data_IF_176613032688
#
_entry.id   IF_176613032688
#
_cell.length_a   1.000
_cell.length_b   1.000
_cell.length_c   1.000
_cell.angle_alpha   90.00
_cell.angle_beta   90.00
_cell.angle_gamma   90.00
#
_symmetry.space_group_name_H-M   'P 1'
#
loop_
_entity.id
_entity.type
_entity.pdbx_description
1 polymer ?
#
# COMPACT_ATOMS: atom_id res chain seq x y z
N UNK A 1 -21.78 -1.75 41.81
CA UNK A 1 -20.99 -2.84 41.41
C UNK A 1 -21.54 -4.12 41.47
N UNK A 2 -21.63 -4.52 40.02
CA UNK A 2 -22.13 -5.88 39.88
C UNK A 2 -21.08 -6.77 40.22
N UNK A 3 -21.52 -7.84 41.38
CA UNK A 3 -20.70 -9.29 42.14
C UNK A 3 -21.29 -10.43 40.70
N UNK A 4 -20.62 -10.22 39.64
CA UNK A 4 -20.00 -11.33 38.69
C UNK A 4 -19.01 -12.02 39.13
N UNK A 5 -18.59 -13.63 39.24
CA UNK A 5 -17.52 -13.64 39.39
C UNK A 5 -16.51 -13.71 37.78
N UNK A 6 -15.60 -13.23 37.90
CA UNK A 6 -14.39 -13.19 36.95
C UNK A 6 -13.65 -13.92 37.12
N UNK A 7 -13.27 -14.86 36.20
CA UNK A 7 -12.08 -15.64 36.26
C UNK A 7 -10.90 -15.45 34.76
N UNK A 8 -10.23 -15.26 35.65
CA UNK A 8 -9.17 -15.24 34.93
C UNK A 8 -8.51 -15.97 33.95
N UNK A 9 -8.88 -15.95 32.64
CA UNK A 9 -8.54 -17.23 31.79
C UNK A 9 -6.93 -17.40 31.39
N UNK A 10 -6.23 -16.24 31.35
CA UNK A 10 -4.90 -15.96 30.58
C UNK A 10 -3.97 -16.01 32.02
N UNK A 11 -4.40 -16.00 33.49
CA UNK A 11 -3.30 -15.31 34.22
C UNK A 11 -2.58 -16.54 34.61
N UNK A 12 -2.98 -17.92 34.53
CA UNK A 12 -1.93 -19.09 34.70
C UNK A 12 -0.78 -19.32 33.75
N UNK A 13 -1.37 -18.89 32.55
CA UNK A 13 -0.39 -18.99 30.94
C UNK A 13 0.49 -18.08 31.17
N UNK A 14 0.48 -16.95 31.76
CA UNK A 14 0.96 -15.30 31.43
C UNK A 14 1.87 -15.81 33.02
N UNK A 15 1.51 -16.45 33.65
CA UNK A 15 2.72 -16.81 35.18
C UNK A 15 3.62 -17.82 34.58
N UNK A 16 3.19 -18.43 34.26
CA UNK A 16 3.82 -19.43 33.84
C UNK A 16 5.06 -19.21 32.49
N UNK A 17 4.19 -18.61 31.64
CA UNK A 17 5.43 -17.96 30.87
C UNK A 17 6.74 -17.03 31.52
N UNK A 18 5.92 -16.46 32.77
CA UNK A 18 6.50 -15.37 32.88
C UNK A 18 7.85 -15.74 33.63
N UNK A 19 7.56 -17.06 34.63
CA UNK A 19 8.81 -17.96 34.96
C UNK A 19 9.58 -18.35 34.37
N UNK A 20 9.37 -18.91 33.18
CA UNK A 20 10.51 -19.33 32.03
C UNK A 20 11.06 -18.80 31.39
N UNK A 21 10.34 -17.32 31.14
CA UNK A 21 11.17 -16.29 30.27
C UNK A 21 11.99 -15.02 31.73
N UNK A 22 11.79 -15.59 32.81
CA UNK A 22 12.76 -14.80 33.50
C UNK A 22 11.95 -13.13 33.74
N UNK A 23 10.37 -12.93 32.89
CA UNK A 23 10.25 -11.91 33.28
C UNK A 23 8.54 -11.75 33.68
N UNK A 24 8.31 -10.37 34.62
CA UNK A 24 6.94 -10.24 35.24
C UNK A 24 6.10 -9.77 34.60
N UNK A 25 5.17 -10.38 34.27
CA UNK A 25 4.10 -10.39 33.26
C UNK A 25 3.76 -8.76 33.40
N UNK A 26 3.53 -7.85 33.30
CA UNK A 26 2.83 -6.20 33.63
C UNK A 26 1.43 -6.22 33.11
N UNK A 27 0.63 -6.42 33.85
CA UNK A 27 -1.32 -7.21 33.98
C UNK A 27 -1.55 -5.66 34.02
N UNK A 28 -1.85 -4.73 32.89
CA UNK A 28 -2.44 -3.53 32.83
C UNK A 28 -3.50 -3.45 31.75
N UNK A 29 -4.41 -4.13 32.29
CA UNK A 29 -5.99 -3.86 31.28
C UNK A 29 -6.00 -3.04 30.46
N UNK A 30 -6.72 -2.83 28.81
CA UNK A 30 -6.65 -2.15 28.28
C UNK A 30 -5.06 -1.46 27.91
N UNK A 31 -3.77 -2.25 28.15
CA UNK A 31 -2.54 -2.38 27.26
C UNK A 31 -2.57 -2.14 26.20
N UNK A 32 -3.27 -3.19 25.34
CA UNK A 32 -2.72 -3.77 24.00
C UNK A 32 -3.22 -2.46 23.14
N UNK A 33 -3.98 -1.69 23.42
CA UNK A 33 -4.61 -0.68 22.28
C UNK A 33 -4.14 0.82 23.07
N UNK A 34 -2.67 1.68 23.39
CA UNK A 34 -2.72 2.64 23.96
C UNK A 34 -3.27 3.80 22.89
N UNK A 35 -4.11 4.26 22.94
CA UNK A 35 -4.49 4.95 21.57
C UNK A 35 -3.48 6.78 22.22
N UNK A 36 -2.27 6.43 21.54
CA UNK A 36 -1.40 7.47 21.44
C UNK A 36 -1.67 8.31 20.12
N UNK A 37 -0.65 9.15 19.63
CA UNK A 37 -0.63 10.09 18.63
C UNK A 37 -0.24 8.94 17.26
N UNK A 38 0.46 8.06 17.59
CA UNK A 38 0.80 7.25 16.49
C UNK A 38 -0.59 6.23 15.67
N UNK A 39 -1.22 5.89 16.95
CA UNK A 39 -2.31 5.32 17.03
C UNK A 39 -3.21 6.03 15.91
N UNK A 40 -3.97 7.44 16.07
CA UNK A 40 -4.79 7.80 15.27
C UNK A 40 -3.90 8.07 13.78
N UNK A 41 -2.27 8.69 13.89
CA UNK A 41 -1.76 8.85 12.39
C UNK A 41 -2.09 7.67 11.42
N UNK A 42 -1.96 6.60 12.07
CA UNK A 42 -2.02 4.79 11.69
C UNK A 42 -3.48 5.37 10.65
N UNK A 43 -4.74 5.10 12.02
CA UNK A 43 -5.91 5.42 11.33
C UNK A 43 -6.49 6.26 10.24
N UNK A 44 -5.83 7.65 10.76
CA UNK A 44 -5.99 8.92 9.59
C UNK A 44 -5.19 8.53 7.55
N UNK A 45 -4.20 7.71 8.05
CA UNK A 45 -3.27 7.53 6.93
C UNK A 45 -4.34 6.20 6.41
N UNK A 46 -4.86 4.93 7.02
CA UNK A 46 -5.43 4.17 6.48
C UNK A 46 -6.79 4.63 6.09
N UNK A 47 -7.43 5.53 6.21
CA UNK A 47 -9.29 6.24 6.21
C UNK A 47 -8.48 6.80 4.69
N UNK A 48 -7.25 7.71 4.66
CA UNK A 48 -6.68 8.46 3.12
C UNK A 48 -6.21 7.52 2.31
N UNK A 49 -5.63 6.23 2.35
CA UNK A 49 -5.51 5.22 1.60
C UNK A 49 -7.18 4.40 0.46
N UNK A 50 -7.95 4.76 1.38
CA UNK A 50 -9.39 3.83 1.20
C UNK A 50 -9.78 4.62 0.76
N UNK A 51 -10.02 5.96 0.83
CA UNK A 51 -10.85 7.35 -0.14
C UNK A 51 -9.59 7.44 -1.54
N UNK A 52 -8.62 6.75 -1.33
CA UNK A 52 -8.06 6.98 -2.43
C UNK A 52 -7.20 6.63 -2.96
N UNK A 53 -8.01 5.20 -3.33
CA UNK A 53 -7.62 4.03 -4.20
C UNK A 53 -8.21 3.73 -5.63
N UNK A 54 -7.79 3.68 -6.54
CA UNK A 54 -8.27 3.57 -8.03
C UNK A 54 -8.69 5.20 -8.31
N UNK A 55 -7.84 5.80 -7.91
CA UNK A 55 -7.82 7.42 -8.76
C UNK A 55 -8.99 7.62 -8.23
N UNK A 56 -10.05 7.56 -7.10
CA UNK A 56 -11.38 7.99 -6.44
C UNK A 56 -10.92 9.73 -6.14
N UNK A 57 -10.20 10.08 -5.65
CA UNK A 57 -9.65 11.38 -5.20
C UNK A 57 -9.03 11.71 -5.58
N UNK A 58 -8.73 12.95 -6.82
CA UNK A 58 -7.52 13.29 -6.87
C UNK A 58 -7.24 14.98 -6.63
N UNK A 59 -8.19 15.28 -6.01
CA UNK A 59 -8.46 17.17 -5.60
C UNK A 59 -7.63 16.85 -4.70
N UNK A 60 -7.44 16.30 -3.50
CA UNK A 60 -6.27 16.31 -2.00
C UNK A 60 -5.16 15.39 -2.54
N UNK A 61 -4.62 15.38 -3.27
CA UNK A 61 -3.82 14.27 -3.62
C UNK A 61 -2.46 14.73 -3.16
N UNK A 62 -2.39 16.23 -2.90
CA UNK A 62 -1.16 16.95 -2.51
C UNK A 62 -0.95 16.80 -0.64
N UNK A 63 -2.09 15.96 -0.31
CA UNK A 63 -2.33 15.45 1.18
C UNK A 63 -2.06 14.42 1.37
N UNK A 64 -1.28 13.57 0.44
CA UNK A 64 -0.47 12.17 0.37
C UNK A 64 0.86 12.55 1.22
N UNK A 65 1.54 11.67 1.79
CA UNK A 65 2.98 11.52 1.63
C UNK A 65 3.75 11.02 0.31
N UNK A 66 3.15 9.55 -0.17
CA UNK A 66 3.37 8.72 -1.31
C UNK A 66 2.21 8.67 -2.37
N UNK A 67 2.19 8.64 -3.77
CA UNK A 67 1.85 8.83 -5.09
C UNK A 67 1.65 7.73 -5.44
N UNK A 68 0.63 6.10 -6.03
CA UNK A 68 1.45 5.32 -6.47
C UNK A 68 0.66 5.40 -7.49
N UNK A 69 1.70 5.38 -8.64
CA UNK A 69 1.34 5.04 -10.18
C UNK A 69 1.46 3.61 -10.67
N UNK A 70 0.71 3.18 -11.42
CA UNK A 70 0.90 1.56 -12.37
C UNK A 70 0.10 1.62 -12.77
N UNK A 71 -0.01 0.57 -13.96
CA UNK A 71 -1.28 -0.25 -14.71
C UNK A 71 -2.06 -1.25 -13.52
N UNK A 72 -2.94 -1.77 -13.99
CA UNK A 72 -3.77 -2.77 -13.31
C UNK A 72 -2.66 -4.06 -13.03
N UNK A 73 -2.78 -4.36 -11.62
CA UNK A 73 -2.36 -5.97 -10.73
C UNK A 73 -0.93 -5.30 -11.10
N UNK A 74 -0.48 -4.39 -10.77
CA UNK A 74 0.79 -3.85 -9.99
C UNK A 74 0.97 -4.50 -8.30
N UNK A 75 -0.11 -4.79 -7.89
CA UNK A 75 -0.23 -4.64 -6.37
C UNK A 75 0.25 -2.80 -5.49
N UNK A 76 -0.79 -1.67 -6.04
CA UNK A 76 -0.88 -0.68 -5.62
C UNK A 76 -1.96 -0.62 -4.50
N UNK A 77 -2.76 -0.80 -4.68
CA UNK A 77 -4.03 -0.74 -3.43
C UNK A 77 -3.42 -2.08 -2.08
N UNK A 78 -2.92 -3.10 -2.01
CA UNK A 78 -2.14 -3.55 -0.99
C UNK A 78 -0.90 -3.07 -0.98
N UNK A 79 0.23 -2.33 -1.55
CA UNK A 79 1.30 -1.75 -0.29
C UNK A 79 0.51 -0.05 -0.34
N UNK A 80 -0.38 0.52 -0.85
CA UNK A 80 -1.10 1.62 -0.17
C UNK A 80 -1.59 1.00 1.54
N UNK A 81 -2.35 0.15 1.13
CA UNK A 81 -2.72 -0.29 3.20
C UNK A 81 -1.66 -0.58 3.76
N UNK A 82 -0.66 -1.30 3.29
CA UNK A 82 0.61 -1.83 4.05
C UNK A 82 1.30 -0.54 4.73
N UNK A 83 1.59 0.14 4.15
CA UNK A 83 2.57 1.67 3.80
C UNK A 83 1.33 2.42 5.26
N UNK A 84 0.02 2.68 4.68
CA UNK A 84 -0.79 3.40 5.56
C UNK A 84 -0.91 2.67 7.20
N UNK A 85 -0.48 1.43 7.33
CA UNK A 85 -0.61 0.87 8.51
C UNK A 85 0.43 1.05 9.30
N UNK A 86 1.51 2.01 9.09
CA UNK A 86 2.19 2.79 9.27
C UNK A 86 2.43 3.93 9.16
N UNK A 87 1.47 4.64 9.27
CA UNK A 87 1.01 5.96 9.26
C UNK A 87 1.57 6.77 7.85
N UNK A 88 1.68 6.37 6.81
CA UNK A 88 2.05 6.69 5.85
C UNK A 88 0.93 7.37 5.02
N UNK A 89 0.43 8.45 4.72
CA UNK A 89 -0.87 8.72 3.54
C UNK A 89 -0.42 8.15 2.56
N UNK A 90 -0.42 7.35 1.48
CA UNK A 90 -0.62 6.72 0.22
C UNK A 90 -1.99 6.56 -0.50
N UNK A 91 -1.70 7.56 -1.29
CA UNK A 91 -2.70 7.37 -2.99
C UNK A 91 -2.75 6.32 -4.20
N UNK A 92 -3.35 5.46 -4.34
CA UNK A 92 -3.69 5.04 -5.43
C UNK A 92 -3.53 5.50 -6.76
N UNK A 93 -3.20 5.72 -7.78
CA UNK A 93 -3.86 5.97 -9.23
C UNK A 93 -3.36 5.30 -10.17
N UNK A 94 -4.51 4.40 -11.04
CA UNK A 94 -4.21 3.43 -11.64
C UNK A 94 -4.14 4.30 -13.06
N UNK A 95 -3.02 3.81 -14.28
CA UNK A 95 -2.81 3.95 -15.09
C UNK A 95 -3.78 3.14 -16.22
N UNK A 96 -4.67 3.58 -17.25
CA UNK A 96 -5.56 2.95 -17.67
C UNK A 96 -5.42 3.03 -19.20
N UNK A 97 -4.96 2.16 -20.02
CA UNK A 97 -5.38 2.77 -21.62
C UNK A 97 -6.49 3.41 -22.22
N UNK A 98 -6.27 4.44 -22.72
CA UNK A 98 -6.99 5.52 -23.33
C UNK A 98 -7.63 6.38 -22.43
N UNK A 99 -7.09 6.34 -20.77
CA UNK A 99 -8.02 7.63 -19.89
C UNK A 99 -6.75 8.21 -19.86
N UNK A 100 -7.20 9.86 -19.59
CA UNK A 100 -6.02 10.67 -19.11
C UNK A 100 -5.45 10.67 -17.45
N UNK A 101 -4.33 10.04 -17.04
CA UNK A 101 -4.24 10.78 -15.86
C UNK A 101 -4.77 11.79 -15.36
N UNK A 102 -5.30 11.81 -14.53
CA UNK A 102 -5.79 13.40 -13.42
C UNK A 102 -4.37 14.24 -13.41
N UNK A 103 -5.19 15.38 -13.69
CA UNK A 103 -3.96 16.50 -14.07
C UNK A 103 -3.38 17.05 -12.90
N UNK A 104 -4.11 17.19 -11.89
CA UNK A 104 -3.59 17.08 -10.68
C UNK A 104 -2.17 16.14 -10.13
N UNK A 105 -2.16 14.95 -10.34
CA UNK A 105 -0.79 14.28 -10.22
C UNK A 105 0.88 15.29 -11.27
N UNK A 106 0.52 15.80 -11.66
CA UNK A 106 1.38 16.57 -12.37
C UNK A 106 1.80 18.04 -11.65
N UNK A 107 0.72 18.58 -10.98
CA UNK A 107 0.52 19.97 -10.18
C UNK A 107 0.85 19.29 -8.46
N UNK A 108 1.16 18.18 -8.20
CA UNK A 108 1.62 17.89 -6.67
C UNK A 108 3.24 18.03 -6.40
N UNK A 109 3.21 18.97 -5.76
CA UNK A 109 5.12 18.92 -5.44
C UNK A 109 4.69 18.31 -3.53
N UNK A 110 4.77 18.01 -2.86
CA UNK A 110 4.89 17.65 -1.67
C UNK A 110 4.75 15.99 -1.74
N UNK A 111 3.90 15.17 -2.30
CA UNK A 111 4.10 13.70 -2.44
C UNK A 111 5.27 13.42 -3.19
N UNK A 112 6.29 11.79 -2.47
CA UNK A 112 6.75 11.14 -3.09
C UNK A 112 5.95 11.08 -4.39
N UNK A 113 6.25 10.73 -5.42
CA UNK A 113 5.46 9.68 -6.49
C UNK A 113 6.38 8.79 -7.02
N UNK A 114 5.93 7.41 -6.95
CA UNK A 114 6.55 6.40 -7.56
C UNK A 114 5.85 5.36 -8.77
N UNK A 115 6.80 5.12 -9.59
CA UNK A 115 5.99 4.32 -10.88
C UNK A 115 5.76 2.73 -10.29
N UNK A 116 5.13 2.05 -10.42
CA UNK A 116 5.25 0.28 -10.11
C UNK A 116 4.99 -0.34 -11.02
N UNK A 117 5.76 -0.93 -11.78
CA UNK A 117 5.94 -1.91 -12.97
C UNK A 117 6.37 -3.13 -12.83
N UNK A 118 5.94 -4.18 -13.36
CA UNK A 118 6.05 -5.73 -13.83
C UNK A 118 6.30 -5.74 -15.11
N UNK A 119 6.67 -7.13 -15.28
CA UNK A 119 6.78 -7.92 -16.18
C UNK A 119 5.54 -8.20 -16.41
N UNK A 120 5.41 -7.97 -17.84
CA UNK A 120 4.69 -8.14 -18.86
C UNK A 120 3.79 -9.68 -18.89
N UNK A 121 4.45 -10.77 -19.22
CA UNK A 121 4.42 -12.14 -19.23
C UNK A 121 3.69 -12.22 -17.77
N UNK A 122 4.16 -12.24 -16.92
CA UNK A 122 3.70 -12.30 -15.27
C UNK A 122 2.42 -11.51 -15.09
N UNK A 123 2.32 -10.36 -15.46
CA UNK A 123 0.93 -9.42 -15.56
C UNK A 123 -0.15 -9.80 -16.20
N UNK A 124 0.34 -10.41 -17.43
CA UNK A 124 -0.89 -11.61 -18.22
C UNK A 124 -1.29 -12.77 -17.33
N UNK A 125 0.15 -13.63 -16.47
CA UNK A 125 -0.95 -14.75 -16.00
C UNK A 125 -1.48 -14.55 -14.61
N UNK A 126 -1.44 -13.31 -13.69
CA UNK A 126 -2.18 -12.94 -12.91
C UNK A 126 -3.93 -12.01 -13.59
N UNK A 127 -3.81 -11.32 -14.55
CA UNK A 127 -4.60 -10.76 -14.90
C UNK A 127 -5.68 -12.26 -15.56
N UNK A 128 -5.25 -13.10 -16.14
CA UNK A 128 -5.95 -14.70 -16.68
C UNK A 128 -6.39 -14.72 -15.67
N UNK A 129 -5.51 -15.12 -14.59
CA UNK A 129 -6.23 -15.59 -13.30
C UNK A 129 -6.96 -15.12 -12.52
N UNK A 130 -7.18 -13.65 -12.08
CA UNK A 130 -8.10 -12.55 -12.09
C UNK A 130 -9.23 -12.88 -12.87
N UNK A 131 -9.73 -13.18 -14.06
CA UNK A 131 -10.47 -13.15 -15.31
C UNK A 131 -11.63 -14.57 -14.61
N UNK A 132 -10.49 -15.48 -14.68
CA UNK A 132 -11.55 -16.50 -13.91
C UNK A 132 -11.75 -17.03 -12.28
N UNK A 133 -11.32 -16.22 -11.86
CA UNK A 133 -12.03 -15.64 -10.43
C UNK A 133 -13.30 -15.07 -10.28
N UNK A 134 -13.74 -14.19 -11.71
CA UNK A 134 -14.30 -13.45 -11.58
C UNK A 134 -15.89 -14.15 -12.46
N UNK A 135 -15.39 -15.42 -12.83
CA UNK A 135 -16.01 -15.89 -14.36
C UNK A 135 -16.30 -15.41 -15.69
N UNK A 136 -15.75 -14.53 -16.16
CA UNK A 136 -15.13 -13.43 -17.00
C UNK A 136 -14.54 -13.96 -18.03
N UNK A 137 -14.59 -13.58 -19.55
CA UNK A 137 -13.96 -14.26 -21.19
C UNK A 137 -12.17 -14.14 -20.70
N UNK A 138 -11.77 -14.87 -21.02
CA UNK A 138 -10.36 -14.79 -20.69
C UNK A 138 -9.15 -14.31 -22.76
N UNK A 139 -10.56 -14.16 -23.78
CA UNK A 139 -10.26 -13.85 -24.73
C UNK A 139 -10.36 -12.26 -24.84
N UNK A 140 -9.53 -11.26 -24.42
CA UNK A 140 -9.73 -9.45 -24.21
C UNK A 140 -8.23 -9.03 -23.84
N UNK A 141 -8.38 -7.52 -24.72
CA UNK A 141 -6.81 -7.10 -24.81
C UNK A 141 -6.23 -6.68 -23.29
N UNK A 142 -7.27 -7.12 -21.86
CA UNK A 142 -6.66 -7.26 -20.78
C UNK A 142 -5.45 -8.29 -20.68
N UNK A 143 -5.65 -9.20 -21.42
CA UNK A 143 -4.63 -10.46 -21.09
C UNK A 143 -3.87 -10.83 -22.19
N UNK A 144 -3.91 -9.85 -23.61
CA UNK A 144 -3.01 -9.60 -24.49
C UNK A 144 -1.89 -9.09 -24.78
N UNK A 145 -0.56 -10.27 -24.68
CA UNK A 145 0.73 -9.71 -24.06
C UNK A 145 1.61 -8.90 -24.73
N UNK A 146 1.19 -8.46 -26.34
CA UNK A 146 1.10 -7.25 -27.23
C UNK A 146 0.66 -5.90 -26.19
N UNK A 147 -0.64 -6.08 -26.25
CA UNK A 147 -1.66 -4.45 -25.21
C UNK A 147 -0.70 -4.58 -24.26
N UNK A 148 -0.21 -5.60 -22.88
CA UNK A 148 0.05 -5.12 -21.65
C UNK A 148 1.53 -4.61 -21.97
N UNK A 149 2.53 -5.43 -22.59
CA UNK A 149 3.61 -4.41 -23.42
C UNK A 149 3.74 -3.39 -23.69
N UNK A 150 2.88 -2.99 -24.26
CA UNK A 150 2.50 -1.41 -24.95
C UNK A 150 2.13 -0.51 -23.50
N UNK A 151 1.23 -1.21 -22.96
CA UNK A 151 0.71 -0.52 -21.65
C UNK A 151 1.83 -0.25 -20.78
N UNK A 152 2.61 -1.12 -20.48
CA UNK A 152 3.81 -0.90 -19.39
C UNK A 152 5.00 0.13 -19.96
N UNK A 153 5.11 -0.32 -21.44
CA UNK A 153 5.60 0.60 -21.95
C UNK A 153 5.62 2.10 -21.81
N UNK A 154 4.66 2.52 -22.27
CA UNK A 154 4.11 3.45 -21.96
C UNK A 154 3.96 4.30 -20.60
N UNK A 155 3.70 3.52 -19.67
CA UNK A 155 3.48 3.81 -18.19
C UNK A 155 5.31 4.01 -17.98
N UNK A 156 6.19 2.82 -18.28
CA UNK A 156 7.37 3.15 -17.87
C UNK A 156 7.72 4.60 -18.58
N UNK A 157 7.81 5.09 -19.82
CA UNK A 157 8.09 6.73 -20.67
C UNK A 157 7.56 7.58 -19.79
N UNK A 158 6.25 7.64 -18.92
CA UNK A 158 5.67 8.55 -18.53
C UNK A 158 6.90 8.89 -16.81
N UNK A 159 6.90 7.45 -16.27
CA UNK A 159 7.95 7.99 -15.72
C UNK A 159 9.43 8.35 -15.65
N UNK A 160 9.87 7.96 -16.66
CA UNK A 160 10.85 8.73 -17.15
C UNK A 160 11.34 10.19 -17.41
N UNK A 161 9.91 10.30 -18.19
CA UNK A 161 9.26 11.85 -18.57
C UNK A 161 9.39 12.72 -17.07
N UNK A 162 9.11 12.05 -16.30
CA UNK A 162 8.59 13.16 -14.99
C UNK A 162 9.88 12.90 -14.30
N UNK A 163 10.86 12.06 -14.31
CA UNK A 163 11.62 11.60 -13.38
C UNK A 163 11.34 10.82 -12.22
N UNK A 164 9.92 10.19 -12.09
CA UNK A 164 9.82 9.41 -10.63
C UNK A 164 10.78 8.14 -10.77
N UNK A 165 10.65 7.75 -9.87
CA UNK A 165 11.06 6.43 -9.30
C UNK A 165 10.23 5.48 -9.70
N UNK A 166 11.08 4.53 -10.32
CA UNK A 166 10.78 3.09 -10.96
C UNK A 166 10.87 1.85 -9.59
N UNK A 167 9.65 0.99 -9.64
CA UNK A 167 9.79 -0.16 -8.94
C UNK A 167 9.67 -1.15 -9.35
N UNK A 168 10.35 -2.28 -9.79
CA UNK A 168 9.87 -3.50 -10.40
C UNK A 168 9.24 -4.35 -9.46
N UNK A 169 7.98 -4.85 -9.38
CA UNK A 169 7.46 -5.96 -8.37
C UNK A 169 7.18 -7.17 -8.71
N UNK A 170 7.74 -7.30 -10.09
CA UNK A 170 7.65 -8.48 -10.46
C UNK A 170 8.10 -9.74 -9.24
N UNK A 171 9.13 -9.77 -8.55
CA UNK A 171 9.25 -11.15 -7.51
C UNK A 171 9.50 -10.28 -6.47
N UNK A 172 9.04 -9.12 -6.09
CA UNK A 172 9.23 -8.42 -4.79
C UNK A 172 7.67 -8.88 -4.04
N UNK A 173 7.77 -9.12 -2.95
CA UNK A 173 6.63 -9.00 -2.31
C UNK A 173 5.90 -8.05 -1.98
N UNK A 174 4.61 -7.77 -0.97
CA UNK A 174 4.22 -5.97 -0.56
C UNK A 174 4.96 -5.71 -0.09
N UNK A 175 5.93 -6.43 1.39
CA UNK A 175 6.84 -5.89 2.42
C UNK A 175 7.69 -5.68 1.54
N UNK A 176 8.19 -5.69 0.65
CA UNK A 176 9.39 -5.50 0.05
C UNK A 176 9.41 -4.25 -0.52
N UNK A 177 8.13 -4.10 -1.28
CA UNK A 177 8.08 -3.16 -2.05
C UNK A 177 7.82 -2.26 -1.44
N UNK A 178 7.01 -1.99 -0.32
CA UNK A 178 6.66 -0.96 0.76
C UNK A 178 7.78 -0.35 1.57
N UNK A 179 8.95 -1.82 1.78
CA UNK A 179 10.23 -1.28 2.27
C UNK A 179 11.04 -0.06 1.53
N UNK A 180 10.73 -0.73 0.57
CA UNK A 180 11.64 0.49 -0.57
C UNK A 180 10.97 1.63 -0.97
N UNK A 181 9.58 1.55 -0.75
CA UNK A 181 9.30 2.89 -0.85
C UNK A 181 9.42 3.71 -0.22
N UNK A 182 9.16 3.25 1.29
CA UNK A 182 9.34 3.68 2.90
C UNK A 182 11.11 4.15 3.10
N UNK A 183 11.96 3.45 2.27
CA UNK A 183 13.52 3.54 2.25
C UNK A 183 13.66 5.14 1.66
N UNK A 184 12.91 5.01 -0.25
CA UNK A 184 12.66 6.10 -0.97
C UNK A 184 12.59 7.62 -0.21
N UNK A 185 11.63 7.28 0.72
CA UNK A 185 10.56 8.69 1.10
C UNK A 185 11.15 9.34 2.39
N UNK A 186 11.93 8.33 3.01
CA UNK A 186 13.12 8.68 4.20
C UNK A 186 14.11 9.50 3.69
N UNK A 187 14.49 9.08 2.28
CA UNK A 187 15.90 10.02 1.83
C UNK A 187 15.52 11.06 1.30
N UNK A 188 13.86 10.98 0.49
CA UNK A 188 13.62 12.62 0.52
C UNK A 188 13.40 13.57 1.69
N UNK A 189 12.83 13.22 2.51
CA UNK A 189 12.55 13.88 3.52
C UNK A 189 14.09 14.46 4.33
N UNK A 190 15.17 13.56 4.23
CA UNK A 190 16.34 14.32 4.53
C UNK A 190 17.33 14.88 4.04
N UNK A 191 16.61 14.59 2.50
CA UNK A 191 17.62 15.97 1.28
C UNK A 191 16.93 17.20 1.63
N UNK A 192 15.73 17.40 2.18
CA UNK A 192 14.63 18.53 2.48
C UNK A 192 15.46 19.37 3.40
N UNK A 193 15.80 19.07 4.44
CA UNK A 193 16.72 19.37 5.24
C UNK A 193 17.99 19.17 5.20
#
# INVERSE_FOLDING_TARGET
>A
VLQIPCIPVLDPIIGALGQYLGTRGHARPGSQHVMNAEYFSRIEAMQFALTHDDGQSSWDLNEADVVLLGVSRTSKTPTCIYLANRGIKTANVPIVPGCPIPKEVFEISKPLIIGLTKDPKRLVEIRRQRLRLLDQDENTDYVNLEMVSQEINEARRLFSKHEWPVINVSRKSIEETAATIFQLYQDRLDTQF
#
